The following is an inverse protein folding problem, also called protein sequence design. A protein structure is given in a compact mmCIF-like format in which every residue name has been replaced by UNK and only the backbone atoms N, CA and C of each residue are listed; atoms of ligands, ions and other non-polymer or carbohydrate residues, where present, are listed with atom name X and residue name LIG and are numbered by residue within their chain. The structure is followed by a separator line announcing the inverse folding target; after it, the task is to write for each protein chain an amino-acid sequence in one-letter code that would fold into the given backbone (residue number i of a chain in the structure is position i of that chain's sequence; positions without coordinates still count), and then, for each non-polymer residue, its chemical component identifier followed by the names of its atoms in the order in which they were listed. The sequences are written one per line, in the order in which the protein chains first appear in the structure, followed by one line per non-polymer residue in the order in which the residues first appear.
data_IF_062310745459
#
_entry.id   IF_062310745459
#
_cell.length_a   1.000
_cell.length_b   1.000
_cell.length_c   1.000
_cell.angle_alpha   90.00
_cell.angle_beta   90.00
_cell.angle_gamma   90.00
#
_symmetry.space_group_name_H-M   'P 1'
#
loop_
_entity.id
_entity.type
_entity.pdbx_description
1 polymer ?
#
# COMPACT_ATOMS: atom_id res chain seq x y z
N UNK A 1 25.15 18.25 -2.81
CA UNK A 1 24.01 17.98 -1.40
C UNK A 1 22.75 17.44 -2.05
N UNK A 2 22.65 16.18 -1.58
CA UNK A 2 21.27 15.26 -1.92
C UNK A 2 20.43 15.69 -1.20
N UNK A 3 19.12 16.52 -1.75
CA UNK A 3 18.11 16.43 -0.91
C UNK A 3 17.96 14.87 -0.43
N UNK A 4 17.66 14.64 0.65
CA UNK A 4 17.05 14.02 1.59
C UNK A 4 15.27 13.75 1.13
N UNK A 5 15.14 13.43 0.54
CA UNK A 5 13.55 13.40 -0.55
C UNK A 5 12.73 12.85 0.58
N UNK A 6 12.43 13.22 1.52
CA UNK A 6 11.62 13.55 2.95
C UNK A 6 10.18 12.35 2.14
N UNK A 7 10.01 12.34 1.48
CA UNK A 7 8.97 11.46 0.82
C UNK A 7 8.62 10.23 1.86
N UNK A 8 7.71 10.30 3.18
CA UNK A 8 7.34 9.47 3.43
C UNK A 8 6.42 8.39 2.59
N UNK A 9 6.51 8.47 1.47
CA UNK A 9 6.17 7.66 0.38
C UNK A 9 6.48 6.30 0.11
N UNK A 10 6.02 5.14 0.47
CA UNK A 10 6.27 4.02 0.31
C UNK A 10 6.30 4.00 -1.14
N UNK A 11 7.72 2.64 -1.51
CA UNK A 11 7.42 2.43 -2.85
C UNK A 11 6.64 1.46 -3.21
N UNK A 12 5.66 1.34 -3.67
CA UNK A 12 4.67 0.63 -4.39
C UNK A 12 5.29 -0.21 -5.39
N UNK A 13 5.19 -1.44 -5.23
CA UNK A 13 5.56 -2.37 -6.93
C UNK A 13 4.79 -2.11 -7.62
N UNK A 14 5.21 -2.24 -9.06
CA UNK A 14 4.19 -2.34 -9.81
C UNK A 14 2.83 -3.04 -9.96
N UNK A 15 3.17 -4.74 -9.34
CA UNK A 15 1.86 -5.22 -9.01
C UNK A 15 1.18 -4.76 -7.88
N UNK A 16 1.56 -4.64 -6.63
CA UNK A 16 0.79 -3.75 -5.97
C UNK A 16 -0.39 -2.28 -6.19
N UNK A 17 0.53 -1.77 -7.40
CA UNK A 17 -0.75 -0.55 -7.34
C UNK A 17 -1.71 -1.11 -8.29
N UNK A 18 -1.35 -2.06 -9.09
CA UNK A 18 -1.76 -3.02 -9.86
C UNK A 18 -3.45 -3.73 -9.29
N UNK A 19 -3.01 -4.35 -8.68
CA UNK A 19 -3.75 -5.06 -7.51
C UNK A 19 -5.28 -4.42 -6.60
N UNK A 20 -4.29 -2.71 -6.34
CA UNK A 20 -4.90 -1.64 -5.59
C UNK A 20 -6.28 -1.07 -6.63
N UNK A 21 -5.84 -0.91 -7.73
CA UNK A 21 -6.84 -0.49 -9.22
C UNK A 21 -7.82 -1.93 -9.21
N UNK A 22 -7.36 -2.79 -8.75
CA UNK A 22 -8.62 -3.76 -9.12
C UNK A 22 -9.92 -4.06 -7.46
N UNK A 23 -9.21 -2.84 -6.33
CA UNK A 23 -10.29 -2.30 -5.85
C UNK A 23 -11.22 -1.83 -6.05
N UNK A 24 -12.40 -1.98 -5.69
CA UNK A 24 -13.34 -0.82 -6.19
C UNK A 24 -13.41 0.64 -5.73
N UNK A 25 -13.59 1.75 -6.10
CA UNK A 25 -13.47 2.94 -6.21
C UNK A 25 -13.80 3.44 -4.58
N UNK A 26 -15.06 3.13 -4.29
CA UNK A 26 -15.53 3.53 -3.27
C UNK A 26 -14.77 3.18 -1.51
N UNK A 27 -13.98 1.78 -1.90
CA UNK A 27 -13.01 1.21 -0.40
C UNK A 27 -11.50 1.76 -1.25
N UNK A 28 -11.19 1.90 -2.06
CA UNK A 28 -9.57 2.02 -2.64
C UNK A 28 -8.64 2.97 -1.87
N UNK A 29 -9.15 4.17 -1.50
CA UNK A 29 -8.39 4.52 -0.10
C UNK A 29 -8.14 4.41 0.99
N UNK A 30 -9.51 3.37 1.73
CA UNK A 30 -9.43 2.31 2.76
C UNK A 30 -8.59 1.65 2.71
N UNK A 31 -8.35 0.73 1.54
CA UNK A 31 -7.57 -0.52 1.26
C UNK A 31 -5.59 0.23 1.25
N UNK A 32 -5.87 1.69 0.48
CA UNK A 32 -4.33 2.45 0.25
C UNK A 32 -4.35 2.33 1.82
N UNK A 33 -4.98 2.80 2.76
CA UNK A 33 -4.28 3.26 3.85
C UNK A 33 -3.78 1.90 5.09
N UNK A 34 -4.87 1.09 4.51
CA UNK A 34 -4.25 -0.34 5.56
C UNK A 34 -3.25 -0.70 4.83
N UNK A 35 -2.79 -0.86 3.13
CA UNK A 35 -1.65 -1.35 2.66
C UNK A 35 -0.24 -0.10 3.55
N UNK A 36 -0.71 0.48 3.56
CA UNK A 36 1.02 1.72 3.82
C UNK A 36 0.80 1.43 5.24
N UNK A 37 0.07 1.49 6.15
CA UNK A 37 0.07 0.76 7.54
C UNK A 37 0.64 -0.44 8.08
N UNK A 38 0.25 -1.36 6.97
CA UNK A 38 1.07 -2.85 6.99
C UNK A 38 2.22 -2.76 6.67
N UNK A 39 3.13 -1.89 5.83
CA UNK A 39 4.16 -1.43 5.30
C UNK A 39 5.09 -1.33 6.48
N UNK A 40 4.64 0.21 7.01
CA UNK A 40 5.01 1.16 8.25
C UNK A 40 5.20 0.23 9.37
N UNK A 41 4.19 -0.75 9.86
CA UNK A 41 4.35 -1.69 10.80
C UNK A 41 5.66 -2.85 10.79
N UNK A 42 5.76 -3.47 9.56
CA UNK A 42 6.83 -4.33 8.96
C UNK A 42 7.97 -3.48 8.82
N UNK A 43 8.17 -2.24 9.41
CA UNK A 43 9.86 -1.51 8.82
C UNK A 43 9.62 -1.40 7.68
N UNK A 44 8.74 -1.96 6.83
CA UNK A 44 9.36 -1.61 5.42
C UNK A 44 8.85 -0.74 4.51
N UNK A 45 9.71 0.04 3.49
CA UNK A 45 9.77 1.36 2.73
C UNK A 45 8.69 0.90 1.66
N UNK A 46 8.87 -1.16 1.26
CA UNK A 46 8.13 -1.16 0.22
C UNK A 46 6.90 -1.48 0.05
N UNK A 47 5.78 -0.93 -0.53
CA UNK A 47 4.73 -2.19 -0.52
C UNK A 47 4.52 -2.89 -1.26
N UNK A 48 4.38 -4.34 -1.18
CA UNK A 48 4.37 -5.34 -2.06
C UNK A 48 2.66 -5.74 -2.79
N UNK A 49 2.19 -7.01 -2.96
CA UNK A 49 1.06 -7.47 -3.49
C UNK A 49 0.84 -7.98 -2.57
N UNK A 50 1.08 -8.71 -1.72
CA UNK A 50 0.54 -9.17 0.03
C UNK A 50 0.10 -8.31 0.89
N UNK A 51 0.79 -6.86 0.49
CA UNK A 51 0.18 -6.14 1.94
C UNK A 51 -1.41 -5.97 1.34
N UNK A 52 -0.92 -5.41 0.22
CA UNK A 52 -2.54 -4.84 -0.62
C UNK A 52 -3.34 -6.28 -0.62
N UNK A 53 -3.33 -7.63 -1.06
CA UNK A 53 -4.00 -8.71 -0.60
C UNK A 53 -4.44 -8.87 1.02
N UNK A 54 -3.78 -8.42 1.79
CA UNK A 54 -4.01 -8.27 2.89
C UNK A 54 -5.22 -7.74 3.65
N UNK A 55 -4.65 -6.02 3.07
CA UNK A 55 -5.77 -5.15 3.32
C UNK A 55 -6.80 -5.53 2.55
N UNK A 56 -7.41 -6.18 1.61
CA UNK A 56 -8.06 -6.51 0.92
C UNK A 56 -9.07 -7.57 1.97
N UNK A 57 -8.10 -8.19 2.36
CA UNK A 57 -8.99 -9.52 3.24
C UNK A 57 -9.55 -8.75 4.09
N UNK A 58 -8.91 -8.05 4.89
CA UNK A 58 -9.69 -6.83 5.96
C UNK A 58 -11.19 -6.32 5.66
N UNK A 59 -11.22 -6.02 4.72
CA UNK A 59 -12.20 -5.16 4.04
C UNK A 59 -13.71 -6.45 3.36
N UNK A 60 -13.06 -7.58 2.95
CA UNK A 60 -14.08 -8.26 2.31
C UNK A 60 -14.63 -9.59 3.52
N UNK A 61 -15.46 -9.05 4.39
CA UNK A 61 -16.20 -10.12 5.11
C UNK A 61 -17.16 -10.61 4.03
#
# INVERSE_FOLDING_TARGET
MEALDFSDQLQWTAEAKAKLKNIPYFVRSQARQRTEELARHAGSDRVTVEMVEQARIEFGQ
#
